data_IF_448177277967
#
_entry.id   IF_448177277967
#
_cell.length_a   1.000
_cell.length_b   1.000
_cell.length_c   1.000
_cell.angle_alpha   90.00
_cell.angle_beta   90.00
_cell.angle_gamma   90.00
#
_symmetry.space_group_name_H-M   'P 1'
#
loop_
_entity.id
_entity.type
_entity.pdbx_description
1 polymer ?
#
# COMPACT_ATOMS: atom_id res chain seq x y z
N UNK A 1 -24.59 10.48 -10.79
CA UNK A 1 -24.67 10.50 -8.88
C UNK A 1 -25.09 8.50 -8.29
N UNK A 2 -24.01 7.70 -8.03
CA UNK A 2 -24.44 6.61 -7.22
C UNK A 2 -24.03 6.65 -5.90
N UNK A 3 -25.22 6.79 -4.38
CA UNK A 3 -25.13 7.24 -3.69
C UNK A 3 -25.19 5.88 -3.05
N UNK A 4 -24.03 5.50 -2.23
CA UNK A 4 -23.21 4.05 -1.50
C UNK A 4 -24.10 4.76 -0.26
N UNK A 5 -24.83 4.39 0.98
CA UNK A 5 -25.36 4.30 1.67
C UNK A 5 -24.34 3.15 2.96
N UNK A 6 -22.93 4.39 3.17
CA UNK A 6 -21.75 3.82 4.62
C UNK A 6 -22.09 4.33 5.16
N UNK A 7 -23.08 4.11 5.95
CA UNK A 7 -23.15 4.73 7.98
C UNK A 7 -23.70 2.87 8.98
N UNK A 8 -22.21 2.58 9.24
CA UNK A 8 -23.11 2.05 10.66
C UNK A 8 -21.82 1.05 11.03
N UNK A 9 -21.23 1.99 12.03
CA UNK A 9 -20.45 0.84 13.17
C UNK A 9 -19.17 0.70 13.09
N UNK A 10 -17.87 1.67 13.50
CA UNK A 10 -17.05 0.67 13.86
C UNK A 10 -17.14 -0.55 15.00
N UNK A 11 -16.85 -1.56 15.25
CA UNK A 11 -16.55 -2.38 16.08
C UNK A 11 -17.35 -4.05 16.04
N UNK A 12 -18.41 -4.40 14.65
CA UNK A 12 -18.48 -5.89 14.48
C UNK A 12 -18.13 -6.04 13.40
N UNK A 13 -17.24 -6.84 12.89
CA UNK A 13 -17.48 -7.93 11.39
C UNK A 13 -18.32 -8.71 11.74
N UNK A 14 -19.46 -8.42 11.70
CA UNK A 14 -20.56 -9.33 10.99
C UNK A 14 -20.01 -10.31 9.87
N UNK A 15 -20.13 -11.18 9.90
CA UNK A 15 -19.82 -12.73 9.22
C UNK A 15 -20.75 -12.37 7.83
N UNK A 16 -20.47 -11.74 6.63
CA UNK A 16 -21.01 -11.81 5.77
C UNK A 16 -22.25 -12.34 5.05
N UNK A 17 -23.37 -12.21 4.77
CA UNK A 17 -24.08 -13.44 4.49
C UNK A 17 -23.71 -13.82 3.21
N UNK A 18 -23.30 -13.83 2.95
CA UNK A 18 -22.47 -14.75 1.39
C UNK A 18 -21.72 -16.12 1.88
N UNK A 19 -21.98 -17.05 1.24
CA UNK A 19 -20.98 -18.51 1.95
C UNK A 19 -19.85 -18.03 2.19
N UNK A 20 -20.00 -18.42 3.93
CA UNK A 20 -18.35 -18.78 3.87
C UNK A 20 -17.29 -19.13 3.05
N UNK A 21 -16.32 -18.61 2.55
CA UNK A 21 -15.73 -19.10 1.57
C UNK A 21 -14.60 -18.54 1.40
N UNK A 22 -13.02 -19.43 2.06
CA UNK A 22 -11.97 -18.41 2.02
C UNK A 22 -10.89 -19.63 1.36
N UNK A 23 -9.81 -18.63 0.72
CA UNK A 23 -8.51 -19.20 -0.37
C UNK A 23 -6.97 -19.03 0.77
N UNK A 24 -6.68 -20.13 1.22
CA UNK A 24 -5.10 -20.17 0.99
C UNK A 24 -3.96 -19.87 -0.09
N UNK A 25 -4.06 -18.88 -0.57
CA UNK A 25 -2.95 -19.40 -1.99
C UNK A 25 -1.35 -18.75 -1.34
N UNK A 26 -0.68 -19.92 -1.76
CA UNK A 26 0.35 -20.29 -1.16
C UNK A 26 1.79 -20.36 -2.19
N UNK A 27 2.53 -19.49 -2.59
CA UNK A 27 3.49 -19.67 -3.49
C UNK A 27 4.77 -19.81 -2.63
N UNK A 28 4.71 -19.63 -1.69
CA UNK A 28 5.81 -19.65 -0.26
C UNK A 28 6.37 -20.76 0.17
N UNK A 29 5.26 -22.12 0.43
CA UNK A 29 5.93 -23.58 0.41
C UNK A 29 6.29 -24.16 -0.97
N UNK A 30 6.73 -23.64 -1.54
CA UNK A 30 8.03 -23.96 -2.74
C UNK A 30 9.55 -23.82 -2.07
N UNK A 31 9.24 -22.48 -1.66
CA UNK A 31 10.92 -22.58 -0.70
C UNK A 31 10.87 -22.92 0.68
N UNK A 32 9.77 -22.83 1.66
CA UNK A 32 9.46 -22.75 2.83
C UNK A 32 8.36 -23.69 2.81
N UNK A 33 8.20 -24.90 2.60
CA UNK A 33 7.01 -25.95 2.79
C UNK A 33 6.81 -25.93 4.28
N UNK A 34 5.61 -25.90 4.45
CA UNK A 34 4.95 -25.57 5.72
C UNK A 34 3.59 -26.71 5.88
N UNK A 35 3.76 -28.15 5.91
CA UNK A 35 1.98 -28.67 5.52
C UNK A 35 1.41 -28.65 6.94
N UNK A 36 2.24 -28.13 8.37
CA UNK A 36 1.64 -27.97 9.48
C UNK A 36 0.16 -26.65 9.67
N UNK A 37 1.14 -25.57 8.97
CA UNK A 37 0.36 -24.11 8.39
C UNK A 37 -0.97 -24.32 7.97
N UNK A 38 -1.09 -25.30 6.88
CA UNK A 38 -1.80 -25.52 5.39
C UNK A 38 -2.89 -26.13 6.51
N UNK A 39 -2.49 -26.87 7.21
CA UNK A 39 -3.34 -28.18 7.98
C UNK A 39 -3.78 -27.03 9.00
N UNK A 40 -3.33 -26.53 9.82
CA UNK A 40 -3.88 -25.56 11.21
C UNK A 40 -5.03 -24.39 10.07
N UNK A 41 -4.52 -23.62 9.62
CA UNK A 41 -5.37 -22.98 8.73
C UNK A 41 -6.73 -23.20 8.71
N UNK A 42 -6.69 -24.20 7.51
CA UNK A 42 -7.87 -24.63 6.82
C UNK A 42 -8.55 -25.18 7.89
N UNK A 43 -7.82 -26.52 9.29
CA UNK A 43 -9.23 -26.41 10.55
C UNK A 43 -9.67 -25.22 10.59
N UNK A 44 -8.81 -24.36 11.11
CA UNK A 44 -9.34 -23.09 12.03
C UNK A 44 -10.33 -22.49 11.25
N UNK A 45 -9.97 -22.30 9.95
CA UNK A 45 -11.01 -21.78 9.16
C UNK A 45 -12.58 -22.36 8.80
N UNK A 46 -12.18 -23.76 9.09
CA UNK A 46 -13.42 -24.56 8.62
C UNK A 46 -14.16 -25.16 9.64
N UNK A 47 -13.41 -25.02 11.34
CA UNK A 47 -14.72 -25.01 11.84
C UNK A 47 -15.10 -23.79 12.58
N UNK A 48 -14.75 -23.05 11.96
CA UNK A 48 -15.97 -21.16 11.91
C UNK A 48 -16.61 -21.51 10.62
N UNK A 49 -17.01 -22.20 10.13
CA UNK A 49 -17.89 -22.78 9.26
C UNK A 49 -17.18 -22.55 7.79
N UNK A 50 -15.94 -21.51 7.50
CA UNK A 50 -15.49 -21.60 5.95
C UNK A 50 -15.23 -22.97 4.92
N UNK A 51 -15.39 -22.71 3.71
CA UNK A 51 -15.01 -23.86 2.65
C UNK A 51 -13.74 -23.05 2.44
N UNK A 52 -12.57 -23.56 2.20
CA UNK A 52 -11.41 -23.37 2.16
C UNK A 52 -10.65 -24.37 0.95
N UNK A 53 -10.08 -23.14 -0.09
CA UNK A 53 -9.73 -23.72 -1.11
C UNK A 53 -8.08 -23.02 -1.35
N UNK A 54 -7.20 -24.68 -1.22
CA UNK A 54 -6.11 -24.66 -1.36
C UNK A 54 -5.46 -24.33 -2.90
N UNK A 55 -4.70 -23.08 -2.82
CA UNK A 55 -3.84 -22.95 -4.54
C UNK A 55 -2.52 -23.06 -4.19
N UNK A 56 -2.22 -23.92 -4.46
CA UNK A 56 -0.42 -24.34 -4.16
C UNK A 56 0.34 -23.55 -5.24
N UNK A 57 1.57 -24.05 -5.37
CA UNK A 57 2.63 -23.25 -6.24
C UNK A 57 2.25 -23.26 -7.54
N UNK A 58 2.12 -24.70 -8.13
CA UNK A 58 1.68 -24.54 -9.47
C UNK A 58 0.07 -23.92 -9.90
N UNK A 59 -0.58 -23.99 -8.96
CA UNK A 59 -1.91 -22.94 -9.61
C UNK A 59 -1.93 -21.54 -9.27
N UNK A 60 -0.72 -20.99 -8.80
CA UNK A 60 -0.70 -19.31 -8.83
C UNK A 60 -0.74 -18.78 -9.78
N UNK A 61 -0.96 -18.73 -10.82
CA UNK A 61 -0.79 -18.17 -11.61
C UNK A 61 -1.29 -16.26 -11.87
N UNK A 62 -0.90 -15.37 -12.90
CA UNK A 62 -1.60 -14.36 -13.37
C UNK A 62 -2.90 -14.58 -13.50
N UNK A 63 -3.14 -15.07 -13.90
CA UNK A 63 -4.73 -15.53 -14.45
C UNK A 63 -5.63 -15.76 -13.31
N UNK A 64 -5.06 -16.77 -12.30
CA UNK A 64 -5.79 -16.99 -10.90
C UNK A 64 -6.33 -15.18 -10.27
N UNK A 65 -5.02 -14.51 -10.47
CA UNK A 65 -5.21 -12.89 -9.86
C UNK A 65 -5.93 -12.50 -10.68
N UNK A 66 -6.30 -12.77 -11.89
CA UNK A 66 -7.30 -12.07 -13.05
C UNK A 66 -8.66 -12.23 -12.15
N UNK A 67 -9.45 -13.58 -12.06
CA UNK A 67 -10.29 -13.93 -11.30
C UNK A 67 -10.71 -14.14 -10.00
N UNK A 68 -9.81 -14.10 -9.20
CA UNK A 68 -9.85 -14.19 -7.86
C UNK A 68 -10.73 -13.06 -7.11
N UNK A 69 -11.43 -11.93 -8.15
CA UNK A 69 -12.56 -11.53 -7.17
C UNK A 69 -14.31 -11.86 -7.65
N UNK A 70 -13.87 -12.87 -8.76
CA UNK A 70 -15.14 -13.57 -9.09
C UNK A 70 -15.57 -14.98 -8.15
N UNK A 71 -14.50 -15.10 -7.62
CA UNK A 71 -14.32 -16.29 -6.62
C UNK A 71 -15.31 -15.91 -5.30
N UNK A 72 -15.69 -15.06 -5.11
CA UNK A 72 -16.85 -14.46 -3.57
C UNK A 72 -15.62 -14.90 -2.39
N UNK A 73 -14.61 -15.04 -2.81
CA UNK A 73 -14.06 -15.13 -0.92
C UNK A 73 -14.00 -13.54 0.02
N UNK A 74 -14.77 -14.30 1.51
CA UNK A 74 -15.00 -13.19 2.47
C UNK A 74 -13.32 -13.14 2.89
N UNK A 75 -12.82 -14.43 2.91
CA UNK A 75 -10.99 -14.40 3.39
C UNK A 75 -10.16 -14.51 2.41
N UNK A 76 -8.94 -13.72 2.25
CA UNK A 76 -7.50 -13.99 1.42
C UNK A 76 -6.80 -14.57 1.87
N UNK A 77 -5.69 -15.61 2.37
CA UNK A 77 -4.25 -15.69 2.91
C UNK A 77 -3.49 -15.87 1.54
N UNK A 78 -2.64 -14.71 1.52
CA UNK A 78 -1.56 -14.69 0.56
C UNK A 78 -0.25 -15.01 1.22
N UNK A 79 0.41 -16.65 1.35
CA UNK A 79 1.34 -17.25 1.67
C UNK A 79 2.04 -17.08 0.82
N UNK A 80 2.79 -15.70 0.31
CA UNK A 80 3.57 -15.50 -0.98
C UNK A 80 4.79 -14.54 -0.08
N UNK A 81 6.36 -14.90 -1.14
CA UNK A 81 6.67 -13.65 -1.43
C UNK A 81 6.52 -12.48 -1.63
N UNK A 82 7.40 -11.32 -1.57
CA UNK A 82 6.79 -10.18 -1.73
C UNK A 82 7.68 -9.63 -2.61
N UNK A 83 7.94 -9.39 -3.87
CA UNK A 83 9.17 -9.09 -4.58
C UNK A 83 9.65 -7.80 -4.11
N UNK A 84 11.27 -7.75 -4.09
CA UNK A 84 12.04 -7.05 -4.15
C UNK A 84 12.82 -6.64 -5.52
N UNK A 85 12.91 -4.98 -5.94
CA UNK A 85 13.45 -4.99 -7.10
C UNK A 85 13.33 -3.19 -7.64
N UNK A 86 14.45 -2.73 -8.10
CA UNK A 86 14.59 -1.22 -8.32
C UNK A 86 13.48 -0.58 -8.38
N UNK A 87 12.44 -1.25 -8.93
CA UNK A 87 11.12 -0.43 -9.47
C UNK A 87 9.84 -0.62 -8.91
N UNK A 88 10.50 -1.31 -7.91
CA UNK A 88 9.12 -2.12 -6.46
C UNK A 88 9.71 -2.10 -5.05
N UNK A 89 8.27 -0.57 -4.88
CA UNK A 89 9.08 -0.54 -3.46
C UNK A 89 8.74 -2.17 -2.31
N UNK A 90 9.61 -2.20 -1.12
CA UNK A 90 9.25 -3.51 -0.78
C UNK A 90 8.00 -3.79 -0.07
N UNK A 91 7.09 -4.89 -0.35
CA UNK A 91 6.32 -5.68 0.22
C UNK A 91 5.05 -5.19 -0.63
N UNK A 92 5.11 -4.36 -2.09
CA UNK A 92 4.13 -3.98 -3.06
C UNK A 92 3.80 -5.12 -4.00
N UNK A 93 4.03 -6.23 -4.13
CA UNK A 93 4.30 -7.18 -5.40
C UNK A 93 4.22 -8.51 -4.75
N UNK A 94 2.89 -9.41 -4.96
CA UNK A 94 3.17 -10.36 -5.01
C UNK A 94 3.73 -11.51 -5.65
N UNK A 95 4.38 -12.19 -5.52
CA UNK A 95 4.80 -12.99 -6.32
C UNK A 95 3.75 -14.24 -6.46
N UNK A 96 3.85 -14.38 -7.88
CA UNK A 96 3.09 -15.98 -8.77
C UNK A 96 4.03 -16.96 -8.42
N UNK A 97 3.83 -17.92 -8.81
CA UNK A 97 5.02 -19.16 -9.26
C UNK A 97 5.08 -19.53 -10.73
N UNK A 98 4.11 -18.90 -11.51
CA UNK A 98 4.10 -18.57 -12.54
C UNK A 98 5.55 -18.04 -13.56
N UNK A 99 6.17 -18.80 -14.04
CA UNK A 99 7.74 -18.72 -14.67
C UNK A 99 7.72 -17.43 -15.53
N UNK A 100 8.53 -16.40 -15.36
CA UNK A 100 8.53 -14.72 -15.81
C UNK A 100 9.28 -15.25 -17.50
N UNK A 101 8.69 -14.80 -18.20
CA UNK A 101 9.56 -14.52 -19.58
C UNK A 101 8.69 -13.30 -19.64
N UNK A 102 10.37 -12.78 -21.00
CA UNK A 102 9.92 -11.10 -21.58
C UNK A 102 8.19 -11.51 -22.63
N UNK A 103 8.09 -12.05 -23.05
CA UNK A 103 7.43 -12.63 -24.46
C UNK A 103 5.54 -12.45 -23.69
N UNK A 104 5.89 -13.05 -23.09
CA UNK A 104 4.41 -13.18 -22.03
C UNK A 104 3.63 -12.16 -21.25
N UNK A 105 2.59 -11.84 -21.55
CA UNK A 105 1.91 -10.27 -20.92
C UNK A 105 2.74 -9.10 -20.88
N UNK A 106 3.37 -8.88 -22.47
CA UNK A 106 3.82 -7.93 -22.86
C UNK A 106 3.33 -6.36 -22.52
N UNK A 107 2.14 -6.25 -23.02
CA UNK A 107 1.36 -5.13 -22.33
C UNK A 107 0.83 -4.63 -21.11
N UNK A 108 1.18 -5.85 -20.48
CA UNK A 108 0.91 -5.76 -18.75
C UNK A 108 2.25 -5.37 -18.15
N UNK A 109 3.10 -6.13 -18.77
CA UNK A 109 4.43 -5.66 -18.20
C UNK A 109 4.78 -3.99 -18.59
N UNK A 110 4.52 -3.68 -19.81
CA UNK A 110 4.98 -2.39 -20.59
C UNK A 110 4.33 -1.47 -19.47
N UNK A 111 3.06 -1.58 -18.87
CA UNK A 111 1.72 -0.71 -18.15
C UNK A 111 2.29 -1.12 -16.69
N UNK A 112 3.17 -2.04 -16.00
CA UNK A 112 3.62 -2.32 -14.83
C UNK A 112 2.47 -2.56 -14.08
N UNK A 113 1.86 -3.61 -14.91
CA UNK A 113 0.34 -4.17 -14.19
C UNK A 113 1.28 -5.94 -13.74
N UNK A 114 2.01 -6.51 -14.25
CA UNK A 114 2.69 -7.68 -13.98
C UNK A 114 4.07 -7.09 -14.12
N UNK A 115 5.40 -7.82 -12.75
CA UNK A 115 7.09 -7.33 -13.13
C UNK A 115 7.39 -8.69 -13.44
N UNK A 116 9.01 -8.86 -13.41
CA UNK A 116 9.40 -10.10 -12.71
C UNK A 116 10.12 -9.48 -11.71
N UNK A 117 9.87 -10.80 -10.66
CA UNK A 117 10.38 -11.07 -9.21
C UNK A 117 11.71 -12.12 -9.17
N UNK A 118 12.57 -11.95 -8.46
CA UNK A 118 13.34 -12.99 -8.16
C UNK A 118 13.37 -13.43 -6.85
N UNK A 119 13.00 -14.86 -6.44
CA UNK A 119 13.01 -15.70 -4.99
C UNK A 119 14.20 -16.31 -4.92
N UNK A 120 14.79 -16.80 -5.59
CA UNK A 120 15.94 -17.43 -5.65
C UNK A 120 17.22 -17.04 -6.81
N UNK A 121 18.10 -17.36 -6.67
CA UNK A 121 19.65 -17.19 -7.85
C UNK A 121 19.13 -17.99 -9.33
N UNK A 122 18.22 -16.74 -9.86
CA UNK A 122 17.59 -18.19 -11.34
C UNK A 122 16.29 -18.38 -11.14
N UNK A 123 15.77 -18.37 -9.75
CA UNK A 123 14.29 -18.40 -9.77
C UNK A 123 13.52 -17.23 -10.22
N UNK A 124 13.30 -16.87 -11.57
CA UNK A 124 12.25 -15.27 -12.27
C UNK A 124 10.84 -16.21 -12.67
N UNK A 125 9.97 -15.51 -11.55
CA UNK A 125 8.57 -15.28 -11.52
C UNK A 125 7.56 -14.14 -12.13
N UNK A 126 6.74 -14.30 -12.11
CA UNK A 126 5.60 -13.10 -12.53
C UNK A 126 5.40 -12.69 -11.23
N UNK A 127 4.99 -11.07 -11.17
CA UNK A 127 4.82 -11.21 -9.81
C UNK A 127 3.97 -9.78 -10.19
N UNK A 128 2.31 -9.74 -9.35
CA UNK A 128 1.63 -8.94 -9.50
C UNK A 128 1.46 -7.77 -8.81
N UNK A 129 1.30 -6.48 -9.43
CA UNK A 129 1.38 -5.08 -8.64
C UNK A 129 0.16 -4.71 -8.17
N UNK A 130 -0.01 -3.74 -7.14
CA UNK A 130 -1.32 -2.91 -7.04
C UNK A 130 -1.94 -2.15 -8.36
N UNK A 131 -1.22 -1.85 -9.03
CA UNK A 131 -2.23 -1.96 -10.57
C UNK A 131 -2.99 -2.63 -11.34
N UNK A 132 -2.32 -3.86 -11.09
CA UNK A 132 -3.27 -4.53 -11.62
C UNK A 132 -4.45 -5.59 -10.96
N UNK A 133 -4.45 -5.21 -9.18
CA UNK A 133 -5.55 -5.73 -8.86
C UNK A 133 -6.38 -4.40 -9.08
N UNK A 134 -6.21 -2.92 -9.19
CA UNK A 134 -7.07 -1.76 -9.59
C UNK A 134 -7.41 -2.04 -11.00
N UNK A 135 -6.89 -2.34 -11.97
CA UNK A 135 -6.92 -1.96 -13.40
C UNK A 135 -7.63 -3.55 -13.96
N UNK A 136 -6.81 -4.81 -14.13
CA UNK A 136 -7.32 -6.13 -14.33
C UNK A 136 -8.25 -6.94 -13.73
N UNK A 137 -8.12 -6.97 -12.13
CA UNK A 137 -8.27 -7.84 -11.68
C UNK A 137 -10.10 -8.01 -11.59
N UNK A 138 -10.98 -9.19 -12.47
CA UNK A 138 -12.03 -8.86 -13.20
C UNK A 138 -13.25 -8.48 -11.89
N UNK A 139 -14.28 -8.13 -12.40
CA UNK A 139 -15.29 -7.49 -11.94
C UNK A 139 -15.82 -6.77 -11.11
N UNK A 140 -16.61 -5.37 -10.78
CA UNK A 140 -16.46 -4.03 -10.14
C UNK A 140 -16.72 -4.46 -8.77
N UNK A 141 -16.05 -3.97 -8.11
CA UNK A 141 -15.78 -4.02 -6.22
C UNK A 141 -15.47 -5.59 -5.60
N UNK A 142 -14.91 -6.53 -6.74
CA UNK A 142 -15.15 -8.36 -6.72
C UNK A 142 -14.28 -8.25 -5.42
N UNK A 143 -13.48 -7.96 -4.33
CA UNK A 143 -13.69 -8.14 -2.91
C UNK A 143 -14.71 -7.86 -2.15
N UNK A 144 -15.79 -7.41 -2.39
CA UNK A 144 -17.09 -7.64 -1.64
C UNK A 144 -16.93 -7.44 0.06
N UNK A 145 -15.62 -6.65 0.59
CA UNK A 145 -15.66 -6.83 1.71
C UNK A 145 -14.69 -7.93 2.51
N UNK A 146 -14.22 -8.28 1.83
CA UNK A 146 -13.31 -9.34 1.95
C UNK A 146 -12.23 -8.38 3.06
N UNK A 147 -11.64 -9.65 4.28
CA UNK A 147 -10.72 -9.83 4.68
C UNK A 147 -9.27 -10.38 3.69
N UNK A 148 -8.38 -9.28 3.77
CA UNK A 148 -7.15 -9.81 2.49
C UNK A 148 -6.09 -10.18 4.09
N UNK A 149 -5.15 -10.48 3.61
CA UNK A 149 -4.11 -11.04 4.97
C UNK A 149 -2.85 -11.56 4.15
N UNK A 150 -2.06 -10.63 3.57
CA UNK A 150 -0.69 -10.60 3.32
C UNK A 150 0.45 -11.17 3.81
N UNK A 151 1.28 -11.94 4.29
CA UNK A 151 1.89 -12.86 4.82
C UNK A 151 3.10 -12.62 5.10
N UNK A 152 3.59 -11.82 3.64
CA UNK A 152 4.91 -11.55 3.28
C UNK A 152 5.52 -10.36 3.69
N UNK A 153 7.14 -10.33 3.52
CA UNK A 153 7.52 -9.53 4.18
C UNK A 153 7.16 -7.61 4.05
N UNK A 154 7.28 -6.64 5.07
CA UNK A 154 6.83 -5.21 4.38
C UNK A 154 5.63 -4.97 3.92
N UNK A 155 4.72 -5.48 3.96
CA UNK A 155 3.54 -5.04 3.39
C UNK A 155 3.00 -3.73 3.64
N UNK A 156 2.81 -3.41 4.87
CA UNK A 156 2.63 -2.07 5.36
C UNK A 156 3.95 -1.21 6.41
N UNK A 157 4.84 -1.56 5.69
CA UNK A 157 6.81 -1.04 6.33
C UNK A 157 6.38 0.59 5.59
N UNK A 158 6.26 0.37 4.33
CA UNK A 158 6.08 1.96 3.26
C UNK A 158 4.56 2.17 2.99
N UNK A 159 4.57 3.32 1.84
CA UNK A 159 3.28 3.20 1.44
C UNK A 159 2.49 2.44 1.02
N UNK A 160 1.20 2.57 1.66
CA UNK A 160 -0.04 1.01 1.80
C UNK A 160 -0.65 1.45 0.58
N UNK A 161 -0.16 1.17 -0.82
CA UNK A 161 -0.44 1.01 -1.67
C UNK A 161 -0.78 -0.38 -2.70
N UNK A 162 -0.72 -1.20 -1.90
CA UNK A 162 -1.14 -2.60 -2.43
C UNK A 162 -2.45 -2.70 -0.74
N UNK A 163 -2.30 -2.53 -0.22
CA UNK A 163 -3.84 -2.46 0.38
C UNK A 163 -4.97 -1.33 0.00
N UNK A 164 -4.25 -0.15 -0.33
CA UNK A 164 -5.12 0.66 -1.18
C UNK A 164 -5.69 0.31 -2.42
N UNK A 165 -4.97 -0.94 -3.35
CA UNK A 165 -5.38 -1.34 -4.21
C UNK A 165 -6.77 -2.22 -3.90
N UNK A 166 -6.47 -3.28 -2.73
CA UNK A 166 -7.55 -4.13 -2.63
C UNK A 166 -8.75 -3.07 -2.07
N UNK A 167 -8.35 -2.03 -1.44
CA UNK A 167 -9.84 -0.95 -0.46
C UNK A 167 -10.23 -0.29 -1.57
N UNK A 168 -10.08 0.06 -3.17
CA UNK A 168 -10.60 0.31 -4.30
C UNK A 168 -11.38 -0.81 -4.67
N UNK A 169 -10.96 -1.81 -4.59
CA UNK A 169 -11.56 -3.17 -5.03
C UNK A 169 -12.34 -3.43 -3.94
N UNK A 170 -12.67 -3.00 -2.88
CA UNK A 170 -14.04 -3.41 -1.86
C UNK A 170 -13.61 -4.13 -1.03
N UNK A 171 -12.29 -4.52 -0.70
CA UNK A 171 -11.54 -5.32 0.30
C UNK A 171 -12.03 -4.17 2.00
N UNK A 172 -12.38 -4.75 2.77
CA UNK A 172 -12.93 -4.20 4.29
C UNK A 172 -11.76 -4.55 5.09
N UNK A 173 -10.62 -4.80 5.11
CA UNK A 173 -9.71 -4.77 5.94
C UNK A 173 -8.09 -5.48 5.11
N UNK A 174 -7.01 -4.90 5.91
CA UNK A 174 -5.62 -5.45 4.88
C UNK A 174 -4.61 -5.53 6.55
N UNK A 175 -4.70 -6.86 6.22
CA UNK A 175 -3.75 -7.51 7.64
C UNK A 175 -2.47 -7.96 6.93
N UNK A 176 -0.89 -7.28 7.05
CA UNK A 176 0.12 -7.35 6.69
C UNK A 176 1.53 -7.10 7.82
N UNK A 177 2.52 -7.18 7.27
CA UNK A 177 3.66 -6.71 8.01
C UNK A 177 4.13 -5.31 8.26
N UNK A 178 4.32 -5.02 9.17
CA UNK A 178 4.63 -3.64 8.99
C UNK A 178 6.58 -3.59 8.92
N UNK A 179 7.40 -4.98 8.89
CA UNK A 179 8.90 -4.89 8.51
C UNK A 179 8.92 -6.32 7.72
N UNK A 180 9.99 -6.65 8.00
CA UNK A 180 10.83 -7.95 7.41
C UNK A 180 10.44 -8.92 9.12
N UNK A 181 9.92 -10.27 8.69
CA UNK A 181 9.38 -11.53 8.89
C UNK A 181 10.12 -12.73 8.45
N UNK A 182 10.14 -13.33 9.05
CA UNK A 182 11.02 -14.81 9.00
C UNK A 182 9.81 -15.66 8.06
N UNK A 183 9.61 -16.84 7.69
CA UNK A 183 9.01 -17.80 6.94
C UNK A 183 7.88 -18.44 8.41
N UNK A 184 8.84 -18.87 9.06
CA UNK A 184 8.22 -19.68 10.35
C UNK A 184 7.52 -18.52 11.57
N UNK A 185 7.84 -17.27 11.23
CA UNK A 185 7.47 -16.71 12.07
C UNK A 185 6.06 -16.07 11.69
N UNK A 186 5.93 -15.25 10.80
CA UNK A 186 4.74 -15.13 9.71
C UNK A 186 3.90 -16.25 9.65
N UNK A 187 3.99 -17.42 9.85
CA UNK A 187 3.04 -18.32 9.81
C UNK A 187 2.70 -18.68 11.16
N UNK A 188 3.36 -19.05 12.17
CA UNK A 188 2.73 -19.28 13.88
C UNK A 188 2.08 -17.75 13.77
N UNK A 189 2.80 -16.45 13.71
CA UNK A 189 1.36 -15.42 14.29
C UNK A 189 0.28 -15.29 13.30
N UNK A 190 0.69 -15.91 11.91
CA UNK A 190 -1.17 -15.44 11.31
C UNK A 190 -1.60 -16.86 11.80
N UNK A 191 -1.74 -17.96 12.16
CA UNK A 191 -2.46 -18.95 12.93
C UNK A 191 -2.73 -18.46 14.42
N UNK A 192 -2.17 -17.80 15.02
CA UNK A 192 -2.61 -17.08 16.07
C UNK A 192 -3.47 -16.24 15.78
N UNK A 193 -3.19 -15.06 14.92
CA UNK A 193 -4.17 -14.11 14.30
C UNK A 193 -5.40 -14.81 14.00
N UNK A 194 -5.56 -15.77 13.12
CA UNK A 194 -6.80 -16.27 12.33
C UNK A 194 -7.34 -17.20 13.56
N UNK A 195 -6.70 -17.81 14.33
CA UNK A 195 -7.14 -18.80 15.62
C UNK A 195 -8.36 -17.69 16.82
N UNK A 196 -7.48 -16.09 17.12
CA UNK A 196 -8.34 -15.18 17.59
C UNK A 196 -9.54 -14.75 17.48
N UNK A 197 -9.64 -14.79 15.74
CA UNK A 197 -10.44 -13.94 14.46
C UNK A 197 -11.43 -15.13 15.02
N UNK A 198 -11.31 -16.27 14.15
CA UNK A 198 -12.48 -17.52 14.34
C UNK A 198 -13.16 -17.57 15.29
N UNK A 199 -12.65 -17.79 17.11
CA UNK A 199 -13.20 -17.26 17.98
C UNK A 199 -13.92 -15.87 18.41
N UNK A 200 -14.29 -15.45 17.35
CA UNK A 200 -14.70 -13.99 17.77
C UNK A 200 -14.67 -12.73 18.52
N UNK A 201 -12.95 -12.76 18.23
CA UNK A 201 -12.65 -11.33 18.18
C UNK A 201 -12.59 -10.70 17.92
N UNK A 202 -12.43 -9.37 17.74
CA UNK A 202 -12.57 -8.09 17.13
C UNK A 202 -11.41 -8.18 15.88
N UNK A 203 -11.13 -7.70 14.91
CA UNK A 203 -9.92 -7.76 14.16
C UNK A 203 -9.00 -6.79 15.17
N UNK A 204 -8.64 -5.88 15.71
CA UNK A 204 -7.48 -5.16 16.98
C UNK A 204 -7.39 -6.00 17.89
N UNK A 205 -8.45 -6.61 18.49
CA UNK A 205 -8.13 -7.93 19.19
C UNK A 205 -7.24 -8.89 18.86
N UNK A 206 -7.20 -9.38 17.72
CA UNK A 206 -7.31 -10.38 16.85
C UNK A 206 -5.44 -10.44 16.95
N UNK A 207 -5.27 -9.19 15.57
CA UNK A 207 -4.03 -8.52 15.63
C UNK A 207 -3.00 -8.25 16.61
N UNK A 208 -3.34 -7.57 17.55
CA UNK A 208 -2.91 -7.31 18.99
C UNK A 208 -2.45 -8.54 19.54
N UNK A 209 -2.81 -9.62 19.76
CA UNK A 209 -2.44 -10.97 20.18
C UNK A 209 -1.91 -11.66 19.09
N UNK A 210 -1.04 -11.05 18.19
CA UNK A 210 -0.29 -12.00 17.27
C UNK A 210 0.97 -10.84 16.21
N UNK A 211 0.90 -9.48 16.93
CA UNK A 211 1.91 -8.29 16.80
C UNK A 211 3.18 -8.18 17.27
N UNK A 212 3.47 -9.30 18.27
CA UNK A 212 4.72 -9.87 19.24
C UNK A 212 6.08 -9.23 17.78
N UNK A 213 6.85 -8.37 18.02
CA UNK A 213 8.08 -8.11 16.89
C UNK A 213 8.72 -10.13 16.43
N UNK A 214 8.70 -9.89 15.38
CA UNK A 214 9.98 -11.34 14.81
C UNK A 214 11.05 -10.71 15.68
N UNK A 215 11.44 -12.28 16.47
CA UNK A 215 12.89 -11.85 17.15
C UNK A 215 13.86 -11.82 16.01
N UNK A 216 14.08 -11.99 14.99
CA UNK A 216 15.57 -12.25 13.95
C UNK A 216 15.73 -10.86 13.35
N UNK A 217 14.35 -10.39 12.81
CA UNK A 217 13.92 -9.02 11.46
C UNK A 217 13.16 -7.81 12.37
N UNK A 218 12.46 -8.17 13.70
CA UNK A 218 11.78 -6.86 14.30
C UNK A 218 10.13 -6.68 13.47
N UNK A 219 9.66 -6.60 12.59
CA UNK A 219 8.79 -6.80 12.03
C UNK A 219 7.47 -7.78 12.82
N UNK A 220 6.22 -6.92 12.67
CA UNK A 220 5.51 -7.17 13.57
C UNK A 220 3.83 -7.13 12.81
N UNK A 221 3.22 -8.20 12.62
CA UNK A 221 1.23 -8.41 12.45
C UNK A 221 0.89 -6.61 12.60
N UNK A 222 0.31 -6.23 11.45
CA UNK A 222 -0.22 -5.15 11.76
C UNK A 222 -1.61 -4.93 10.73
N UNK A 223 -2.62 -3.98 10.72
CA UNK A 223 -3.73 -4.23 9.82
C UNK A 223 -3.90 -2.65 9.74
N UNK A 224 -4.62 -2.37 8.31
CA UNK A 224 -5.30 -1.17 7.82
C UNK A 224 -7.05 -1.45 7.45
N UNK A 225 -7.49 -0.40 7.85
CA UNK A 225 -8.97 -0.44 7.30
C UNK A 225 -9.02 0.77 6.57
N UNK A 226 -9.94 0.91 5.24
CA UNK A 226 -10.43 1.79 4.15
C UNK A 226 -10.10 3.73 4.83
N UNK A 227 -10.84 3.35 6.01
CA UNK A 227 -10.95 4.51 6.65
C UNK A 227 -9.51 5.39 7.22
N UNK A 228 -8.60 4.60 7.65
CA UNK A 228 -7.27 5.02 8.08
C UNK A 228 -6.22 5.25 6.55
N UNK A 229 -6.29 5.00 5.73
CA UNK A 229 -5.60 5.14 4.48
C UNK A 229 -6.44 6.49 4.22
N UNK A 230 -7.55 6.65 4.03
CA UNK A 230 -8.41 8.12 3.72
C UNK A 230 -7.51 9.09 4.69
N UNK A 231 -7.59 8.68 6.30
CA UNK A 231 -7.20 10.10 7.10
C UNK A 231 -5.20 10.11 6.80
N UNK A 232 -4.85 9.41 6.69
CA UNK A 232 -3.05 9.18 5.92
C UNK A 232 -2.77 10.10 4.58
N UNK A 233 -3.71 9.91 3.47
CA UNK A 233 -3.53 10.78 2.25
C UNK A 233 -4.22 12.24 2.66
N UNK A 234 -4.94 12.70 3.65
CA UNK A 234 -5.28 13.88 3.90
C UNK A 234 -4.15 14.52 4.60
N UNK A 235 -3.79 13.74 5.29
CA UNK A 235 -2.48 14.51 6.39
C UNK A 235 -1.38 14.67 5.49
N UNK A 236 -1.11 14.45 4.53
CA UNK A 236 0.05 13.91 3.97
C UNK A 236 -0.59 15.24 2.77
N UNK A 237 -1.37 15.26 2.36
CA UNK A 237 -1.79 16.56 1.17
C UNK A 237 -1.69 17.93 1.88
N UNK A 238 -2.09 18.04 3.72
CA UNK A 238 -2.32 18.99 4.14
C UNK A 238 -0.62 19.40 4.70
N UNK A 239 0.14 18.59 4.88
CA UNK A 239 1.87 18.75 5.46
C UNK A 239 1.92 19.63 4.02
N UNK A 240 2.17 18.73 2.94
CA UNK A 240 2.74 19.46 1.54
C UNK A 240 2.36 21.20 1.36
N UNK A 241 1.15 20.60 1.68
CA UNK A 241 0.34 22.43 1.32
C UNK A 241 1.01 23.21 2.37
N UNK A 242 0.97 23.19 3.68
CA UNK A 242 1.54 23.67 4.58
C UNK A 242 2.99 24.10 4.25
N UNK A 243 3.58 22.70 3.81
CA UNK A 243 5.55 23.38 3.69
C UNK A 243 5.36 24.24 2.54
N UNK A 244 4.28 24.06 1.42
CA UNK A 244 4.52 25.07 0.63
C UNK A 244 3.75 26.88 1.06
N UNK A 245 3.15 26.60 1.62
CA UNK A 245 2.52 27.58 1.64
C UNK A 245 3.86 28.74 2.98
N UNK A 246 4.64 27.84 4.24
CA UNK A 246 5.61 28.66 4.53
C UNK A 246 6.84 28.55 3.75
N UNK A 247 7.03 28.27 2.14
CA UNK A 247 7.92 28.29 1.53
C UNK A 247 7.81 29.78 0.42
N UNK A 248 6.65 29.58 0.03
CA UNK A 248 6.11 30.66 -0.80
C UNK A 248 5.59 31.82 -0.27
N UNK A 249 5.11 31.67 0.49
CA UNK A 249 4.24 33.23 1.04
C UNK A 249 5.42 34.24 1.83
N UNK A 250 6.86 33.56 2.81
CA UNK A 250 8.15 34.27 2.92
C UNK A 250 8.89 34.74 1.56
N UNK A 251 8.54 34.05 0.91
CA UNK A 251 9.60 34.19 -0.45
C UNK A 251 8.83 35.16 -1.06
N UNK A 252 7.63 35.33 -1.75
CA UNK A 252 7.02 36.36 -2.05
C UNK A 252 7.06 37.99 -1.04
N UNK A 253 6.96 37.55 0.04
CA UNK A 253 6.84 39.06 0.86
C UNK A 253 8.32 39.72 0.67
N UNK A 254 9.27 39.19 0.54
CA UNK A 254 10.78 38.90 0.53
C UNK A 254 11.23 39.94 -0.81
N UNK A 255 10.47 39.05 -1.93
CA UNK A 255 10.88 39.64 -3.36
C UNK A 255 9.74 40.99 -3.55
N UNK A 256 8.80 41.33 -3.04
CA UNK A 256 8.04 42.44 -2.92
C UNK A 256 8.46 43.40 -2.11
N UNK A 257 9.28 43.33 -0.69
CA UNK A 257 10.22 44.32 -0.20
C UNK A 257 11.61 44.66 -1.17
N UNK A 258 12.31 43.58 -1.66
CA UNK A 258 13.52 43.98 -2.44
C UNK A 258 12.87 44.94 -3.70
N UNK A 259 12.01 44.52 -4.28
CA UNK A 259 11.53 45.20 -5.09
C UNK A 259 10.82 46.65 -5.29
N UNK A 260 10.18 46.89 -3.74
CA UNK A 260 9.98 48.56 -3.50
C UNK A 260 11.60 49.22 -3.02
N UNK A 261 12.35 48.62 -2.15
CA UNK A 261 13.49 48.96 -2.26
C UNK A 261 14.56 48.93 -2.94
N UNK A 262 14.66 48.88 -4.37
CA UNK A 262 14.83 49.06 -5.06
C UNK A 262 14.32 50.24 -5.71
N UNK A 263 13.09 50.37 -6.01
CA UNK A 263 11.94 51.17 -6.91
C UNK A 263 12.02 52.57 -5.59
N UNK A 264 12.45 52.76 -4.43
CA UNK A 264 12.25 53.73 -3.61
C UNK A 264 13.58 54.33 -3.40
N UNK A 265 15.10 53.16 -4.21
CA UNK A 265 15.94 54.06 -4.63
C UNK A 265 16.57 54.36 -6.16
N UNK A 266 15.67 54.30 -6.62
CA UNK A 266 15.83 54.49 -8.62
C UNK A 266 14.87 55.65 -7.97
N UNK A 267 13.84 55.95 -7.70
CA UNK A 267 12.92 57.59 -7.46
C UNK A 267 14.03 58.21 -7.04
N UNK A 268 14.62 58.09 -5.14
CA UNK A 268 16.20 58.83 -4.53
C UNK A 268 16.93 59.41 -5.91
N UNK A 269 17.46 58.60 -6.45
CA UNK A 269 18.78 58.68 -7.78
C UNK A 269 17.58 59.53 -8.59
N UNK A 270 17.33 59.44 -8.66
CA UNK A 270 16.07 61.02 -10.20
C UNK A 270 15.90 61.96 -9.06
N UNK A 271 15.71 61.87 -8.11
CA UNK A 271 14.78 62.95 -7.09
C UNK A 271 17.03 64.31 -6.99
N UNK A 272 17.53 63.72 -7.08
CA UNK A 272 19.12 64.21 -6.62
C UNK A 272 19.43 64.43 -7.95
N UNK A 273 19.24 64.21 -9.49
CA UNK A 273 20.06 64.67 -10.32
C UNK A 273 19.31 65.48 -10.67
N UNK A 274 17.82 66.30 -10.32
CA UNK A 274 17.06 67.08 -10.77
C UNK A 274 17.46 68.52 -9.98
N UNK A 275 18.39 68.79 -9.38
CA UNK A 275 18.44 69.68 -8.62
C UNK A 275 19.32 70.84 -9.54
N UNK A 276 19.01 72.04 -10.12
CA UNK A 276 19.73 72.53 -10.81
C UNK A 276 20.94 73.58 -9.55
N UNK A 277 22.26 73.24 -10.05
CA UNK A 277 23.36 74.18 -9.37
C UNK A 277 23.84 75.61 -9.83
N UNK A 278 23.46 76.54 -8.83
CA UNK A 278 23.27 77.91 -9.21
C UNK A 278 25.15 78.09 -9.63
N UNK A 279 25.33 78.36 -10.84
CA UNK A 279 26.40 79.21 -11.50
C UNK A 279 26.88 80.51 -11.29
N UNK A 280 28.08 80.49 -10.70
CA UNK A 280 28.48 82.38 -9.89
C UNK A 280 30.39 82.08 -10.29
N UNK A 281 30.37 83.08 -11.79
CA UNK A 281 31.48 83.78 -11.58
C UNK A 281 32.75 82.94 -11.75
N UNK A 282 33.19 83.38 -13.18
CA UNK A 282 34.51 84.54 -13.12
C UNK A 282 36.24 84.60 -12.65
N UNK A 283 37.14 84.60 -13.22
CA UNK A 283 36.96 84.76 -14.62
C UNK A 283 38.94 84.60 -14.63
N UNK A 284 39.27 84.43 -16.07
CA UNK A 284 40.19 84.68 -16.38
C UNK A 284 40.90 85.62 -16.35
N UNK A 285 42.39 85.59 -17.37
CA UNK A 285 43.35 85.27 -17.24
C UNK A 285 44.89 84.71 -16.58
#
# INVERSE_FOLDING_TARGET
>A
MVFWPYQQGAGQWRLGAAGHQAALIDTLSQTDPDPFFITNVTQTLSSAGYSVDYYGPSQVTVDLFRNLPLMGYSVLIFRTHTATGPSAPPGQNIVTHQPYTTSQYSLEQLANLVTEALVRPGDRFFAITPSFITREAAGVGGFQGALIIQMGCSTLQARPDLATAFFERGASAFVGWNGVVSSYYTDVRTESFLSSLMHGKALQQAVASASAPDPDWGGQLTYLEPSSVSQQLMIDQVAVIVVWTLILIPGLLLARRQGFLQAMGRAWKNNRNGRPGKSGKQAAP
#
